data_IF_469761088246
#
_entry.id   IF_469761088246
#
_cell.length_a   1.000
_cell.length_b   1.000
_cell.length_c   1.000
_cell.angle_alpha   90.00
_cell.angle_beta   90.00
_cell.angle_gamma   90.00
#
_symmetry.space_group_name_H-M   'P 1'
#
loop_
_entity.id
_entity.type
_entity.pdbx_description
1 polymer ?
#
# COMPACT_ATOMS: atom_id res chain seq x y z
N UNK A 1 -6.45 -15.04 15.58
CA UNK A 1 -5.44 -14.81 15.76
C UNK A 1 -4.51 -16.21 15.71
N UNK A 2 -3.74 -16.32 14.14
CA UNK A 2 -2.64 -17.67 13.92
C UNK A 2 -1.87 -17.72 15.08
N UNK A 3 -1.35 -18.43 15.72
CA UNK A 3 0.03 -18.75 16.46
C UNK A 3 0.56 -19.90 15.64
N UNK A 4 1.72 -19.61 14.99
CA UNK A 4 2.57 -20.59 13.97
C UNK A 4 3.25 -21.45 15.22
N UNK A 5 3.45 -21.14 16.44
CA UNK A 5 4.50 -21.99 17.74
C UNK A 5 5.82 -21.34 17.64
N UNK A 6 6.56 -21.63 18.22
CA UNK A 6 7.91 -21.42 18.38
C UNK A 6 8.52 -22.24 17.57
N UNK A 7 9.64 -21.23 16.29
CA UNK A 7 10.45 -22.17 15.57
C UNK A 7 11.44 -23.06 16.08
N UNK A 8 11.22 -23.08 17.17
CA UNK A 8 12.30 -24.36 17.60
C UNK A 8 11.75 -25.19 18.31
N UNK A 9 10.31 -25.32 18.71
CA UNK A 9 10.06 -26.48 19.36
C UNK A 9 10.15 -27.73 18.26
N UNK A 10 10.10 -29.20 19.24
CA UNK A 10 10.25 -30.21 18.41
C UNK A 10 8.93 -30.81 17.80
N UNK A 11 7.41 -30.12 18.22
CA UNK A 11 6.58 -30.44 17.54
C UNK A 11 6.39 -29.47 16.13
N UNK A 12 6.72 -28.35 15.90
CA UNK A 12 7.19 -27.99 14.70
C UNK A 12 7.25 -27.90 13.58
N UNK A 13 6.33 -28.93 13.05
CA UNK A 13 7.44 -29.66 11.41
C UNK A 13 6.05 -29.50 9.99
N UNK A 14 7.07 -29.33 8.73
CA UNK A 14 6.40 -28.82 7.54
C UNK A 14 5.74 -27.59 7.82
N UNK A 15 4.46 -27.00 7.45
CA UNK A 15 4.27 -25.74 6.98
C UNK A 15 4.14 -24.56 8.58
N UNK A 16 3.94 -25.16 9.93
CA UNK A 16 4.32 -24.89 10.67
C UNK A 16 5.71 -23.80 11.18
N UNK A 17 6.35 -25.07 10.69
CA UNK A 17 7.91 -24.04 10.84
C UNK A 17 8.20 -23.55 10.08
N UNK A 18 7.29 -23.41 8.80
CA UNK A 18 7.54 -22.84 7.74
C UNK A 18 6.99 -21.13 8.10
N UNK A 19 5.88 -21.18 8.16
CA UNK A 19 5.44 -19.96 8.91
C UNK A 19 6.38 -19.46 10.27
N UNK A 20 6.43 -20.12 10.96
CA UNK A 20 7.57 -19.70 12.03
C UNK A 20 8.66 -18.95 11.63
N UNK A 21 9.25 -19.46 10.47
CA UNK A 21 10.91 -18.99 9.93
C UNK A 21 10.02 -17.75 9.35
N UNK A 22 9.32 -17.73 8.81
CA UNK A 22 8.55 -16.58 7.81
C UNK A 22 8.68 -15.73 8.54
N UNK A 23 7.70 -15.82 9.62
CA UNK A 23 6.48 -14.97 10.66
C UNK A 23 7.48 -14.13 11.55
N UNK A 24 8.27 -15.04 11.99
CA UNK A 24 9.28 -14.53 13.12
C UNK A 24 9.91 -13.09 13.01
N UNK A 25 10.12 -12.19 14.21
CA UNK A 25 10.05 -11.06 14.08
C UNK A 25 11.89 -11.02 15.16
N UNK A 26 12.00 -12.23 15.27
CA UNK A 26 13.61 -12.65 15.99
C UNK A 26 14.75 -12.90 15.17
N UNK A 27 14.22 -13.81 14.14
CA UNK A 27 15.10 -14.33 12.94
C UNK A 27 15.38 -13.58 12.26
N UNK A 28 16.67 -13.19 11.77
CA UNK A 28 17.16 -12.30 11.02
C UNK A 28 16.89 -12.71 9.53
N UNK A 29 16.47 -11.46 8.67
CA UNK A 29 16.08 -11.81 7.51
C UNK A 29 17.38 -12.45 6.35
N UNK A 30 18.38 -12.61 6.34
CA UNK A 30 19.70 -13.35 6.22
C UNK A 30 19.06 -14.91 6.65
N UNK A 31 19.10 -15.32 7.71
CA UNK A 31 18.96 -16.46 8.39
C UNK A 31 17.22 -17.32 7.77
N UNK A 32 16.72 -16.41 7.51
CA UNK A 32 15.36 -16.74 7.24
C UNK A 32 15.64 -17.75 5.73
N UNK A 33 16.57 -16.63 5.19
CA UNK A 33 16.74 -16.93 3.77
C UNK A 33 17.30 -18.54 3.23
N UNK A 34 18.78 -18.31 4.13
CA UNK A 34 19.04 -19.51 4.67
C UNK A 34 17.91 -21.19 4.63
N UNK A 35 17.58 -20.78 5.70
CA UNK A 35 16.36 -21.46 6.26
C UNK A 35 15.18 -21.99 5.08
N UNK A 36 14.78 -20.95 4.58
CA UNK A 36 14.06 -21.34 3.18
C UNK A 36 14.23 -22.07 2.21
N UNK A 37 16.07 -21.94 1.84
CA UNK A 37 16.54 -22.60 1.03
C UNK A 37 17.15 -23.78 1.66
N UNK A 38 17.59 -24.24 2.81
CA UNK A 38 17.87 -25.34 3.11
C UNK A 38 16.80 -26.48 3.60
N UNK A 39 16.12 -25.84 4.55
CA UNK A 39 15.09 -26.47 5.25
C UNK A 39 13.95 -26.79 3.84
N UNK A 40 13.17 -25.71 3.39
CA UNK A 40 12.18 -26.06 2.50
C UNK A 40 12.31 -25.91 1.39
N UNK A 41 13.77 -25.60 0.56
CA UNK A 41 14.01 -26.14 -0.56
C UNK A 41 12.83 -24.92 -1.75
N UNK A 42 13.18 -23.77 -0.93
CA UNK A 42 12.10 -22.61 -1.92
C UNK A 42 13.38 -21.78 -2.12
N UNK A 43 13.84 -21.73 -3.51
CA UNK A 43 14.92 -21.31 -3.89
C UNK A 43 14.87 -19.12 -3.98
N UNK A 44 15.43 -18.68 -3.13
CA UNK A 44 15.41 -17.47 -2.81
C UNK A 44 15.77 -16.79 -3.87
N UNK A 45 15.61 -16.25 -5.06
CA UNK A 45 15.71 -15.34 -5.53
C UNK A 45 15.64 -14.08 -5.49
N UNK A 46 16.67 -13.59 -4.75
CA UNK A 46 16.77 -12.13 -4.41
C UNK A 46 16.48 -11.11 -5.09
N UNK A 47 16.60 -11.10 -6.35
CA UNK A 47 15.86 -10.03 -7.58
C UNK A 47 14.54 -10.17 -7.83
N UNK A 48 14.21 -11.21 -8.25
CA UNK A 48 12.54 -11.38 -8.67
C UNK A 48 11.79 -10.96 -7.59
N UNK A 49 12.28 -11.68 -5.98
CA UNK A 49 11.41 -11.63 -4.61
C UNK A 49 11.58 -10.34 -4.60
N UNK A 50 12.81 -9.40 -4.47
CA UNK A 50 12.77 -8.05 -3.94
C UNK A 50 12.04 -6.92 -4.86
N UNK A 51 12.34 -7.68 -6.02
CA UNK A 51 11.12 -6.90 -7.28
C UNK A 51 9.93 -6.90 -6.87
N UNK A 52 9.54 -8.46 -6.66
CA UNK A 52 8.18 -8.68 -6.57
C UNK A 52 7.08 -7.99 -4.83
N UNK A 53 8.10 -7.69 -3.79
CA UNK A 53 8.04 -7.33 -3.22
C UNK A 53 7.74 -5.46 -2.73
N UNK A 54 8.91 -5.36 -3.97
CA UNK A 54 8.60 -3.86 -4.26
C UNK A 54 8.34 -3.18 -4.87
N UNK A 55 7.27 -4.18 -5.80
CA UNK A 55 5.87 -4.44 -6.86
C UNK A 55 4.96 -3.94 -5.71
N UNK A 56 4.69 -4.77 -4.88
CA UNK A 56 3.58 -4.97 -3.82
C UNK A 56 3.48 -3.83 -3.32
N UNK A 57 5.04 -2.76 -2.51
CA UNK A 57 4.92 -1.53 -2.25
C UNK A 57 4.56 -0.63 -2.91
N UNK A 58 4.51 -0.97 -4.47
CA UNK A 58 4.52 0.38 -5.03
C UNK A 58 3.12 0.72 -5.71
N UNK A 59 2.19 -0.98 -5.67
CA UNK A 59 0.92 -0.98 -5.96
C UNK A 59 0.24 -0.31 -4.84
N UNK A 60 0.35 -0.29 -3.37
CA UNK A 60 -0.45 0.19 -1.76
C UNK A 60 0.24 1.05 -1.85
N UNK A 61 0.81 1.88 -2.09
CA UNK A 61 1.50 3.45 -2.35
C UNK A 61 0.02 4.02 -3.86
N UNK A 62 0.32 3.40 -4.72
CA UNK A 62 -0.57 3.61 -6.13
C UNK A 62 -2.13 3.84 -5.54
N UNK A 63 -2.79 3.01 -5.00
CA UNK A 63 -3.81 2.34 -4.33
C UNK A 63 -4.47 3.84 -3.07
N UNK A 64 -3.09 3.72 -2.56
CA UNK A 64 -3.59 5.20 -1.51
C UNK A 64 -3.62 6.54 -1.73
N UNK A 65 -2.65 6.79 -3.13
CA UNK A 65 -2.55 7.77 -3.48
C UNK A 65 -3.90 8.47 -4.54
N UNK A 66 -3.79 7.48 -5.30
CA UNK A 66 -4.97 7.51 -5.62
C UNK A 66 -6.58 7.67 -4.88
N UNK A 67 -6.56 7.24 -4.25
CA UNK A 67 -7.63 6.71 -2.74
C UNK A 67 -7.76 8.78 -2.41
N UNK A 68 -6.53 8.72 -2.02
CA UNK A 68 -6.08 10.58 -1.74
C UNK A 68 -6.45 10.84 -2.56
N UNK A 69 -6.61 11.42 -4.32
CA UNK A 69 -6.82 12.22 -5.09
C UNK A 69 -8.63 11.84 -4.85
N UNK A 70 -9.11 11.01 -5.16
CA UNK A 70 -10.54 10.80 -5.04
C UNK A 70 -11.29 11.80 -4.20
N UNK A 71 -11.03 10.95 -2.78
CA UNK A 71 -11.39 12.25 -1.67
C UNK A 71 -11.03 13.56 -1.91
N UNK A 72 -10.08 14.37 -1.91
CA UNK A 72 -10.09 15.63 -2.22
C UNK A 72 -10.42 16.17 -3.34
N UNK A 73 -10.91 15.53 -4.52
CA UNK A 73 -11.88 15.92 -5.45
C UNK A 73 -13.06 16.47 -5.14
N UNK A 74 -13.60 14.80 -4.34
CA UNK A 74 -15.50 14.90 -3.89
C UNK A 74 -14.99 15.61 -2.77
N UNK A 75 -14.35 16.30 -1.84
CA UNK A 75 -14.24 17.59 -1.01
C UNK A 75 -14.15 18.62 -1.73
N UNK A 76 -13.98 18.81 -2.84
CA UNK A 76 -13.69 20.16 -3.84
C UNK A 76 -15.40 19.82 -4.21
N UNK A 77 -16.21 19.03 -4.41
CA UNK A 77 -17.46 19.31 -5.87
C UNK A 77 -18.92 19.49 -4.01
N UNK A 78 -18.29 19.02 -3.11
CA UNK A 78 -19.27 18.67 -2.14
C UNK A 78 -19.28 20.44 -1.02
N UNK A 79 -17.87 21.06 -1.62
CA UNK A 79 -17.79 22.46 -1.26
C UNK A 79 -18.58 23.38 -2.05
N UNK A 80 -18.39 23.10 -3.14
CA UNK A 80 -19.24 24.02 -4.67
C UNK A 80 -20.70 23.58 -4.02
N UNK A 81 -21.17 22.58 -4.17
CA UNK A 81 -22.41 22.02 -4.19
C UNK A 81 -22.94 22.56 -2.82
N UNK A 82 -22.62 22.50 -1.24
CA UNK A 82 -22.99 22.84 -0.43
C UNK A 82 -22.92 24.24 -0.08
N UNK A 83 -21.69 24.85 -0.40
CA UNK A 83 -21.54 25.64 0.36
C UNK A 83 -21.16 27.01 -0.67
N UNK A 84 -21.78 26.81 -2.17
CA UNK A 84 -22.05 27.80 -2.74
C UNK A 84 -20.29 28.30 -3.30
N UNK A 85 -19.11 27.34 -2.95
CA UNK A 85 -17.68 27.69 -3.01
C UNK A 85 -17.62 27.99 -4.69
N UNK A 86 -16.54 28.79 -5.14
CA UNK A 86 -15.62 28.61 -6.39
C UNK A 86 -14.89 27.49 -6.23
N UNK A 87 -14.55 27.29 -7.07
CA UNK A 87 -13.28 26.14 -7.76
C UNK A 87 -12.22 26.19 -6.80
N UNK A 88 -11.86 27.56 -6.59
CA UNK A 88 -10.89 28.23 -5.96
C UNK A 88 -10.76 28.48 -4.57
N UNK A 89 -12.22 29.24 -4.20
CA UNK A 89 -12.34 29.01 -2.80
C UNK A 89 -12.27 27.59 -1.87
N UNK A 90 -13.07 26.58 -2.60
CA UNK A 90 -13.16 25.42 -2.11
C UNK A 90 -11.69 24.51 -1.68
N UNK A 91 -10.63 24.69 -2.59
CA UNK A 91 -9.17 24.40 -3.21
C UNK A 91 -8.67 25.11 -1.86
N UNK A 92 -8.84 26.62 -1.67
CA UNK A 92 -7.82 27.27 -0.56
C UNK A 92 -8.96 26.83 1.19
N UNK A 93 -10.21 26.71 0.40
CA UNK A 93 -10.74 26.01 2.20
C UNK A 93 -9.82 24.51 2.53
N UNK A 94 -9.67 23.76 1.34
CA UNK A 94 -8.95 22.08 1.94
C UNK A 94 -7.44 22.92 1.86
N UNK A 95 -6.83 23.31 1.83
CA UNK A 95 -5.01 24.28 1.45
C UNK A 95 -4.65 23.43 0.62
N UNK A 96 -5.19 22.97 -0.36
CA UNK A 96 -4.43 22.36 -1.45
C UNK A 96 -3.48 23.21 -1.99
N UNK A 97 -2.27 22.40 -2.22
CA UNK A 97 -0.76 23.30 -2.65
C UNK A 97 -1.12 24.02 -4.00
N UNK A 98 -0.48 24.87 -4.66
CA UNK A 98 -0.97 25.48 -5.72
C UNK A 98 -0.38 24.67 -7.27
N UNK A 99 0.70 23.83 -6.42
CA UNK A 99 1.69 22.71 -7.45
C UNK A 99 0.45 21.74 -7.62
N UNK A 100 -0.36 21.49 -6.92
CA UNK A 100 -1.58 20.20 -7.08
C UNK A 100 -2.66 20.72 -7.82
N UNK A 101 -3.31 21.74 -7.86
CA UNK A 101 -4.20 22.56 -8.08
C UNK A 101 -4.50 22.29 -9.80
N UNK A 102 -3.48 22.45 -10.16
CA UNK A 102 -4.24 21.99 -12.31
C UNK A 102 -4.32 20.77 -12.43
N UNK A 103 -3.94 19.68 -11.16
CA UNK A 103 -4.73 18.33 -11.62
C UNK A 103 -6.29 18.09 -11.06
N UNK A 104 -6.50 18.72 -10.63
CA UNK A 104 -7.90 18.47 -9.64
C UNK A 104 -8.74 19.81 -10.48
N UNK A 105 -8.22 20.77 -11.03
CA UNK A 105 -9.07 20.91 -12.14
C UNK A 105 -9.39 20.75 -13.15
N UNK A 106 -8.45 19.84 -13.59
CA UNK A 106 -8.51 18.98 -15.01
C UNK A 106 -9.55 17.56 -15.01
N UNK A 107 -9.21 16.68 -13.73
CA UNK A 107 -9.96 16.33 -13.02
C UNK A 107 -11.73 16.42 -13.18
N UNK A 108 -11.54 17.42 -12.65
CA UNK A 108 -12.87 18.40 -12.32
C UNK A 108 -14.23 18.13 -13.84
N UNK A 109 -12.89 19.39 -14.67
CA UNK A 109 -13.36 18.83 -15.97
C UNK A 109 -14.13 17.97 -17.06
N UNK A 110 -12.89 16.96 -16.78
CA UNK A 110 -12.67 15.48 -17.62
C UNK A 110 -13.97 15.21 -16.90
N UNK A 111 -14.95 15.23 -15.53
CA UNK A 111 -15.80 14.90 -15.04
C UNK A 111 -17.05 15.40 -15.28
N UNK A 112 -17.15 16.44 -15.49
CA UNK A 112 -17.79 17.36 -16.23
C UNK A 112 -18.34 17.04 -17.58
N UNK A 113 -17.67 16.69 -18.23
CA UNK A 113 -17.96 15.89 -19.54
C UNK A 113 -18.51 14.40 -20.01
N UNK A 114 -18.12 13.74 -19.10
CA UNK A 114 -19.05 12.56 -18.72
C UNK A 114 -20.31 12.03 -17.85
N UNK A 115 -20.90 13.30 -17.89
CA UNK A 115 -22.10 13.06 -17.06
C UNK A 115 -23.33 13.47 -18.20
#
# INVERSE_FOLDING_TARGET
MICPGKPDSQDSEGILRLLGVLLSSEIKSNDKKKLLEQEFQIKMNWTAMEKEVNQMGSLSQGVERKGMKKGILQSIRALMETMDLSVQDAMDALKINEQDRPEYIELLKNEEQNN
#
